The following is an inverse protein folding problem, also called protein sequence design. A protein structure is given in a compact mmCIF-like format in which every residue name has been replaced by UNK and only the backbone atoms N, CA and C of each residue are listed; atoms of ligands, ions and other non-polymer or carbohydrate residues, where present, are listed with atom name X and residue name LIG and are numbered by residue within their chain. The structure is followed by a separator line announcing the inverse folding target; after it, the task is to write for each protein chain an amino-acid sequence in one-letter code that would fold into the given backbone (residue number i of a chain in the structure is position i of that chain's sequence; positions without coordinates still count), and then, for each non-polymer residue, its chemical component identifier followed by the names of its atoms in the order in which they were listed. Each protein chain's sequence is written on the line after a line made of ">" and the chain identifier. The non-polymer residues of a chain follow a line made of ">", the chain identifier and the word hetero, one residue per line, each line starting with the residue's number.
data_IF_947697547325
#
_entry.id   IF_947697547325
#
_cell.length_a   1.000
_cell.length_b   1.000
_cell.length_c   1.000
_cell.angle_alpha   90.00
_cell.angle_beta   90.00
_cell.angle_gamma   90.00
#
_symmetry.space_group_name_H-M   'P 1'
#
loop_
_entity.id
_entity.type
_entity.pdbx_description
1 polymer ?
#
# COMPACT_ATOMS: atom_id res chain seq x y z
N UNK A 1 -19.31 -25.69 -10.09
CA UNK A 1 -17.74 -26.60 -9.54
C UNK A 1 -17.04 -26.32 -10.69
N UNK A 2 -15.62 -26.18 -9.83
CA UNK A 2 -14.69 -26.76 -11.45
C UNK A 2 -14.97 -28.53 -11.37
N UNK A 3 -14.80 -29.12 -12.38
CA UNK A 3 -14.77 -30.36 -12.56
C UNK A 3 -12.99 -30.84 -12.07
N UNK A 4 -13.35 -31.40 -11.46
CA UNK A 4 -11.25 -32.55 -10.97
C UNK A 4 -11.55 -33.35 -11.94
N UNK A 5 -10.93 -32.78 -12.84
CA UNK A 5 -10.21 -33.59 -13.98
C UNK A 5 -9.10 -34.44 -13.16
N UNK A 6 -9.34 -35.74 -13.29
CA UNK A 6 -8.14 -36.12 -13.00
C UNK A 6 -6.83 -36.10 -13.27
N UNK A 7 -5.97 -36.42 -12.40
CA UNK A 7 -4.19 -36.18 -13.24
C UNK A 7 -3.98 -37.27 -14.23
N UNK A 8 -3.66 -37.01 -15.30
CA UNK A 8 -3.36 -37.64 -16.98
C UNK A 8 -1.76 -38.19 -15.87
N UNK A 9 -1.89 -39.37 -16.54
CA UNK A 9 -0.23 -40.40 -15.93
C UNK A 9 0.65 -40.69 -17.11
N UNK A 10 -0.10 -40.37 -18.22
CA UNK A 10 0.50 -40.33 -19.51
C UNK A 10 0.90 -39.54 -20.16
N UNK A 11 1.95 -39.24 -20.70
CA UNK A 11 2.29 -38.30 -22.13
C UNK A 11 1.03 -37.92 -22.97
N UNK A 12 -0.04 -37.91 -23.73
CA UNK A 12 -0.56 -38.07 -24.83
C UNK A 12 0.55 -37.27 -25.64
N UNK A 13 1.11 -36.60 -25.65
CA UNK A 13 2.14 -35.92 -27.19
C UNK A 13 3.14 -37.23 -27.50
N UNK A 14 2.59 -37.96 -26.82
CA UNK A 14 3.80 -39.67 -27.36
C UNK A 14 3.06 -40.58 -27.89
N UNK A 15 1.72 -40.97 -27.81
CA UNK A 15 0.69 -41.26 -28.33
C UNK A 15 0.27 -41.23 -29.83
N UNK A 16 0.71 -42.12 -30.69
CA UNK A 16 0.08 -42.20 -32.32
C UNK A 16 -1.03 -43.05 -32.06
N UNK A 17 -1.49 -42.02 -33.57
CA UNK A 17 -3.01 -42.88 -33.72
C UNK A 17 -2.82 -44.01 -34.30
N UNK A 18 -3.50 -45.17 -33.57
CA UNK A 18 -3.70 -46.59 -34.62
C UNK A 18 -4.24 -46.42 -35.90
N UNK A 19 -3.52 -47.49 -36.32
CA UNK A 19 -3.93 -47.90 -37.53
C UNK A 19 -5.72 -48.62 -37.60
N UNK A 20 -6.61 -47.90 -37.67
CA UNK A 20 -8.02 -48.20 -37.28
C UNK A 20 -8.25 -49.03 -39.14
N UNK A 21 -7.62 -48.71 -39.75
CA UNK A 21 -7.76 -49.75 -41.43
C UNK A 21 -7.06 -50.70 -40.90
N UNK A 22 -6.12 -51.20 -39.91
CA UNK A 22 -5.93 -52.50 -39.56
C UNK A 22 -6.43 -53.76 -39.51
N UNK A 23 -6.27 -54.57 -39.88
CA UNK A 23 -7.05 -55.83 -39.76
C UNK A 23 -7.58 -56.20 -38.09
N UNK A 24 -6.71 -55.74 -37.36
CA UNK A 24 -6.56 -56.04 -35.81
C UNK A 24 -8.10 -54.95 -35.07
N UNK A 25 -8.74 -53.82 -36.41
CA UNK A 25 -9.58 -53.28 -35.71
C UNK A 25 -11.17 -53.44 -36.57
N UNK A 26 -10.91 -54.62 -37.19
CA UNK A 26 -12.30 -55.16 -38.14
C UNK A 26 -13.26 -55.14 -37.36
N UNK A 27 -13.73 -56.17 -36.09
CA UNK A 27 -14.34 -56.06 -34.98
C UNK A 27 -15.22 -54.88 -34.92
N UNK A 28 -14.07 -53.78 -34.45
CA UNK A 28 -14.74 -52.29 -34.10
C UNK A 28 -15.13 -51.70 -35.63
N UNK A 29 -14.89 -51.97 -36.70
CA UNK A 29 -15.37 -51.31 -37.70
C UNK A 29 -16.43 -51.49 -38.01
N UNK A 30 -16.76 -53.27 -38.47
CA UNK A 30 -17.97 -53.58 -38.81
C UNK A 30 -19.19 -53.84 -37.96
N UNK A 31 -19.11 -53.55 -36.32
CA UNK A 31 -19.81 -53.00 -35.25
C UNK A 31 -20.47 -51.39 -35.58
N UNK A 32 -19.39 -50.66 -35.67
CA UNK A 32 -19.28 -49.36 -35.95
C UNK A 32 -20.38 -48.72 -37.69
N UNK A 33 -19.97 -49.65 -38.67
CA UNK A 33 -20.66 -49.51 -39.87
C UNK A 33 -21.65 -49.62 -40.02
N UNK A 34 -22.44 -51.32 -38.58
CA UNK A 34 -23.63 -51.59 -39.12
C UNK A 34 -24.26 -50.80 -37.95
N UNK A 35 -24.03 -49.82 -36.98
CA UNK A 35 -24.61 -49.26 -35.56
C UNK A 35 -25.18 -47.52 -36.88
N UNK A 36 -24.26 -47.29 -37.78
CA UNK A 36 -24.37 -46.24 -38.00
C UNK A 36 -24.67 -45.78 -39.63
N UNK A 37 -24.78 -47.11 -39.92
CA UNK A 37 -24.92 -47.02 -41.49
C UNK A 37 -23.52 -46.47 -42.44
N UNK A 38 -22.53 -46.45 -42.05
CA UNK A 38 -21.13 -45.61 -42.52
C UNK A 38 -20.37 -46.31 -43.31
N UNK A 39 -19.99 -46.38 -44.45
CA UNK A 39 -18.90 -47.22 -45.16
C UNK A 39 -17.78 -47.44 -44.97
N UNK A 40 -16.79 -48.47 -44.78
CA UNK A 40 -15.83 -48.77 -44.06
C UNK A 40 -14.57 -47.65 -44.43
N UNK A 41 -14.94 -46.88 -45.48
CA UNK A 41 -13.68 -45.27 -45.54
C UNK A 41 -13.97 -44.47 -44.09
N UNK A 42 -15.36 -43.64 -44.59
CA UNK A 42 -16.21 -43.07 -43.21
C UNK A 42 -15.69 -43.72 -41.78
N UNK A 43 -16.08 -44.78 -41.56
CA UNK A 43 -15.82 -45.48 -40.16
C UNK A 43 -14.39 -45.13 -39.60
N UNK A 44 -13.41 -45.63 -40.94
CA UNK A 44 -11.93 -45.79 -40.73
C UNK A 44 -11.60 -44.14 -40.03
N UNK A 45 -12.31 -42.99 -41.22
CA UNK A 45 -11.87 -41.49 -40.64
C UNK A 45 -12.65 -41.25 -39.41
N UNK A 46 -14.13 -41.55 -39.10
CA UNK A 46 -14.86 -40.81 -37.86
C UNK A 46 -14.08 -41.68 -36.62
N UNK A 47 -13.27 -43.20 -37.10
CA UNK A 47 -12.40 -43.41 -35.35
C UNK A 47 -11.27 -42.17 -35.52
N UNK A 48 -10.57 -41.96 -36.53
CA UNK A 48 -9.02 -41.54 -36.45
C UNK A 48 -10.10 -39.80 -35.96
N UNK A 49 -10.36 -39.52 -36.74
CA UNK A 49 -11.37 -37.99 -36.06
C UNK A 49 -11.59 -38.14 -34.41
N UNK A 50 -12.22 -39.07 -34.06
CA UNK A 50 -12.59 -39.31 -32.54
C UNK A 50 -11.79 -39.24 -31.74
N UNK A 51 -10.55 -40.07 -31.66
CA UNK A 51 -8.68 -40.40 -31.68
C UNK A 51 -8.35 -39.03 -31.53
N UNK A 52 -8.20 -38.58 -32.82
CA UNK A 52 -7.73 -37.44 -33.03
C UNK A 52 -7.94 -36.13 -31.62
N UNK A 53 -9.61 -36.15 -31.68
CA UNK A 53 -10.13 -35.01 -31.31
C UNK A 53 -9.65 -35.35 -29.45
N UNK A 54 -9.58 -36.63 -28.62
CA UNK A 54 -9.51 -36.72 -27.82
C UNK A 54 -8.24 -36.55 -27.57
N UNK A 55 -7.17 -37.03 -28.13
CA UNK A 55 -6.08 -36.87 -27.92
C UNK A 55 -5.70 -35.45 -27.71
N UNK A 56 -5.79 -34.61 -28.47
CA UNK A 56 -6.17 -32.63 -28.63
C UNK A 56 -6.54 -32.43 -26.91
N UNK A 57 -7.95 -33.14 -26.65
CA UNK A 57 -8.28 -32.58 -24.60
C UNK A 57 -7.02 -32.95 -23.76
N UNK A 58 -6.72 -34.55 -24.20
CA UNK A 58 -5.73 -34.86 -23.15
C UNK A 58 -4.77 -34.02 -23.28
N UNK A 59 -3.75 -33.90 -24.38
CA UNK A 59 -2.73 -32.58 -24.88
C UNK A 59 -3.12 -31.27 -23.85
N UNK A 60 -4.38 -30.87 -24.27
CA UNK A 60 -4.25 -29.59 -23.23
C UNK A 60 -4.53 -29.91 -21.91
N UNK A 61 -5.27 -30.69 -21.39
CA UNK A 61 -5.25 -31.07 -19.90
C UNK A 61 -3.32 -30.99 -19.63
N UNK A 62 -2.63 -31.68 -20.20
CA UNK A 62 -1.05 -32.41 -20.02
C UNK A 62 -0.48 -30.77 -19.91
N UNK A 63 -0.68 -30.02 -21.18
CA UNK A 63 0.07 -28.83 -20.58
C UNK A 63 -0.48 -28.07 -19.99
N UNK A 64 -1.50 -28.13 -19.57
CA UNK A 64 -2.39 -27.14 -18.30
C UNK A 64 -1.75 -27.64 -16.65
N UNK A 65 -1.61 -29.27 -16.70
CA UNK A 65 -0.21 -29.63 -15.51
C UNK A 65 0.89 -29.16 -15.81
N UNK A 66 1.54 -29.40 -17.16
CA UNK A 66 3.03 -29.23 -16.87
C UNK A 66 3.15 -27.65 -16.41
N UNK A 67 2.32 -26.35 -16.76
CA UNK A 67 2.33 -25.27 -16.48
C UNK A 67 2.27 -25.28 -15.06
N UNK A 68 1.06 -25.90 -14.26
CA UNK A 68 1.03 -25.92 -12.91
C UNK A 68 2.15 -26.15 -11.69
N UNK A 69 3.00 -27.58 -12.67
CA UNK A 69 3.94 -27.89 -12.10
C UNK A 69 5.19 -26.80 -12.41
N UNK A 70 5.74 -26.21 -12.81
CA UNK A 70 5.96 -25.00 -12.94
C UNK A 70 5.82 -23.67 -12.47
N UNK A 71 4.13 -23.25 -12.12
CA UNK A 71 4.22 -22.13 -11.24
C UNK A 71 5.12 -22.25 -10.18
N UNK A 72 5.50 -21.21 -9.67
CA UNK A 72 6.30 -20.89 -8.24
C UNK A 72 5.27 -21.41 -7.00
N UNK A 73 5.47 -22.45 -6.30
CA UNK A 73 5.00 -22.55 -5.13
C UNK A 73 4.95 -21.68 -3.74
N UNK A 74 3.96 -20.84 -3.65
CA UNK A 74 4.52 -19.76 -2.96
C UNK A 74 5.55 -20.37 -1.67
N UNK A 75 6.58 -20.21 -1.25
CA UNK A 75 7.39 -21.13 -0.64
C UNK A 75 6.90 -20.69 0.69
N UNK A 76 7.07 -21.61 1.64
CA UNK A 76 7.19 -20.89 3.06
C UNK A 76 8.25 -20.24 2.99
N UNK A 77 8.13 -18.75 3.82
CA UNK A 77 8.46 -17.73 4.35
C UNK A 77 9.09 -18.33 5.36
N UNK A 78 10.46 -18.05 5.86
CA UNK A 78 10.85 -17.89 6.91
C UNK A 78 11.03 -16.99 7.90
N UNK A 79 9.81 -17.18 8.73
CA UNK A 79 9.13 -16.08 9.47
C UNK A 79 10.27 -15.15 10.64
N UNK A 80 11.74 -16.20 10.53
CA UNK A 80 13.43 -15.67 11.65
C UNK A 80 13.74 -14.68 10.34
N UNK A 81 13.75 -14.88 9.30
CA UNK A 81 14.48 -14.04 8.02
C UNK A 81 14.14 -12.26 8.20
N UNK A 82 14.59 -11.47 8.86
CA UNK A 82 14.41 -10.28 8.38
C UNK A 82 15.19 -9.94 6.83
N UNK A 83 14.17 -8.57 6.57
CA UNK A 83 15.13 -7.82 5.59
C UNK A 83 15.98 -7.16 5.95
N UNK A 84 17.49 -7.32 5.74
CA UNK A 84 19.08 -7.33 5.96
C UNK A 84 19.09 -5.67 6.55
N UNK A 85 18.71 -4.94 5.98
CA UNK A 85 18.28 -3.22 5.66
C UNK A 85 17.42 -2.68 6.05
N UNK A 86 16.57 -2.56 7.36
CA UNK A 86 15.41 -1.53 7.42
C UNK A 86 15.85 -0.04 7.02
N UNK A 87 15.26 0.62 6.51
CA UNK A 87 15.46 2.03 5.83
C UNK A 87 15.05 3.16 7.19
N UNK A 88 16.18 3.31 7.79
CA UNK A 88 16.37 4.56 8.83
C UNK A 88 15.65 6.02 8.39
N UNK A 89 14.69 6.45 8.60
CA UNK A 89 14.05 7.76 8.23
C UNK A 89 15.01 8.72 8.44
N UNK A 90 15.30 9.59 7.36
CA UNK A 90 16.31 10.82 7.34
C UNK A 90 15.07 12.07 7.90
N UNK A 91 15.31 12.30 9.27
CA UNK A 91 14.31 12.95 10.05
C UNK A 91 14.89 14.31 9.85
N UNK A 92 14.04 15.34 9.43
CA UNK A 92 14.44 16.85 9.46
C UNK A 92 14.91 17.29 11.36
N UNK A 93 16.06 18.09 11.38
CA UNK A 93 16.29 17.90 12.75
C UNK A 93 15.08 18.98 13.71
N UNK A 94 14.31 19.48 13.27
CA UNK A 94 13.14 20.05 13.90
C UNK A 94 12.47 18.75 14.25
N UNK A 95 11.93 17.76 13.80
CA UNK A 95 11.08 16.60 13.78
C UNK A 95 11.62 15.91 14.84
N UNK A 96 13.24 15.88 14.35
CA UNK A 96 13.70 14.78 15.50
C UNK A 96 13.59 15.31 17.05
N UNK A 97 14.00 16.92 17.03
CA UNK A 97 13.81 17.87 18.58
C UNK A 97 12.35 17.19 19.09
N UNK A 98 11.35 17.48 18.15
CA UNK A 98 10.35 17.65 18.77
C UNK A 98 9.28 15.60 19.24
N UNK A 99 10.27 15.49 18.65
CA UNK A 99 9.69 13.61 19.19
C UNK A 99 10.66 13.82 20.01
N UNK A 100 11.79 14.23 20.63
CA UNK A 100 12.72 13.92 21.76
C UNK A 100 11.41 14.97 22.74
N UNK A 101 11.16 16.06 22.57
CA UNK A 101 10.19 16.50 24.10
C UNK A 101 8.77 16.21 23.79
N UNK A 102 8.61 15.33 23.19
CA UNK A 102 6.88 14.54 22.76
C UNK A 102 6.04 15.65 22.67
N UNK A 103 6.60 16.83 21.65
CA UNK A 103 5.84 17.89 21.47
C UNK A 103 5.32 17.67 19.66
N UNK A 104 4.12 18.10 19.58
CA UNK A 104 3.33 17.88 18.22
C UNK A 104 4.38 18.31 17.31
N UNK A 105 4.43 17.41 16.48
CA UNK A 105 5.36 17.37 15.00
C UNK A 105 4.02 17.39 13.92
N UNK A 106 4.18 17.93 13.19
CA UNK A 106 3.20 17.93 11.92
C UNK A 106 4.00 16.88 10.87
N UNK A 107 2.82 15.85 10.37
CA UNK A 107 3.03 14.46 9.82
C UNK A 107 4.14 14.73 8.29
N UNK A 108 3.75 16.50 7.58
CA UNK A 108 4.17 16.57 6.77
C UNK A 108 6.07 15.96 6.67
N UNK A 109 6.78 16.59 8.09
CA UNK A 109 7.65 16.13 8.19
C UNK A 109 8.49 14.35 8.38
N UNK A 110 7.76 13.36 7.74
CA UNK A 110 7.39 12.43 7.35
C UNK A 110 7.24 12.07 6.14
N UNK A 111 7.30 12.97 5.33
CA UNK A 111 7.02 12.59 3.45
C UNK A 111 8.42 12.83 3.30
N UNK A 112 8.07 12.39 1.53
CA UNK A 112 9.41 12.39 0.96
C UNK A 112 10.02 13.37 0.89
N UNK A 113 8.94 14.81 0.60
CA UNK A 113 9.45 16.10 0.55
C UNK A 113 10.17 16.88 1.58
N UNK A 114 9.90 16.22 2.42
CA UNK A 114 10.29 17.27 4.04
C UNK A 114 11.82 15.75 4.04
N UNK A 115 12.17 14.66 3.83
CA UNK A 115 13.27 13.72 4.02
C UNK A 115 14.34 14.62 2.28
N UNK A 116 13.64 14.80 1.52
CA UNK A 116 14.66 15.60 0.95
C UNK A 116 15.17 16.89 0.99
N UNK A 117 14.23 17.89 1.92
CA UNK A 117 14.45 18.94 2.53
C UNK A 117 15.56 18.81 3.25
N UNK A 118 15.54 17.73 4.23
CA UNK A 118 16.38 16.98 5.39
C UNK A 118 17.90 16.62 4.79
N UNK A 119 17.52 16.09 4.07
CA UNK A 119 18.84 15.49 2.82
C UNK A 119 19.78 17.31 2.43
N UNK A 120 19.20 18.14 1.99
CA UNK A 120 19.93 19.15 1.07
C UNK A 120 20.45 19.62 2.36
N UNK A 121 20.20 19.34 4.15
CA UNK A 121 20.68 20.65 5.09
C UNK A 121 21.79 19.79 5.59
N UNK A 122 21.35 18.37 5.14
CA UNK A 122 22.75 17.67 6.14
C UNK A 122 24.24 17.74 4.65
N UNK A 123 23.83 17.60 3.42
CA UNK A 123 24.82 18.22 2.33
C UNK A 123 25.21 19.26 2.44
N UNK A 124 24.15 20.18 2.69
CA UNK A 124 24.89 21.69 2.88
C UNK A 124 25.90 21.80 4.52
N UNK A 125 25.73 21.51 5.38
CA UNK A 125 26.33 21.42 6.56
C UNK A 125 27.27 20.13 6.23
N UNK A 126 28.39 20.17 5.48
CA UNK A 126 29.88 19.84 5.62
C UNK A 126 30.23 19.68 6.91
N UNK A 127 30.55 18.86 7.56
CA UNK A 127 31.01 18.34 8.76
C UNK A 127 31.94 19.14 9.70
N UNK A 128 32.19 20.06 8.96
CA UNK A 128 33.74 21.20 9.12
C UNK A 128 33.37 22.83 9.46
N UNK A 129 31.82 23.08 9.47
CA UNK A 129 31.41 24.41 9.28
C UNK A 129 30.49 24.93 10.64
N UNK A 130 31.64 25.44 11.30
CA UNK A 130 30.91 26.33 13.04
C UNK A 130 30.77 27.60 12.27
N UNK A 131 29.41 27.93 12.29
CA UNK A 131 29.27 28.71 11.70
C UNK A 131 29.24 30.16 12.83
N UNK A 132 29.75 30.97 12.16
CA UNK A 132 30.65 32.59 13.39
C UNK A 132 29.52 33.36 12.48
N UNK A 133 28.59 33.97 14.06
CA UNK A 133 27.62 35.24 13.57
C UNK A 133 28.65 35.88 14.33
N UNK A 134 28.71 37.37 13.78
CA UNK A 134 29.29 38.65 14.31
C UNK A 134 28.22 39.65 14.30
N UNK A 135 27.87 40.01 15.57
CA UNK A 135 27.08 41.36 15.96
C UNK A 135 27.37 42.41 15.48
N UNK A 136 26.52 42.92 14.59
CA UNK A 136 26.87 44.17 13.86
C UNK A 136 26.70 45.49 14.97
N UNK A 137 26.15 45.25 15.94
CA UNK A 137 26.31 46.26 17.15
C UNK A 137 27.54 46.02 17.96
N UNK A 138 27.96 44.81 18.32
CA UNK A 138 29.08 45.33 19.43
C UNK A 138 30.37 44.38 19.02
N UNK A 139 30.38 44.04 17.58
CA UNK A 139 31.60 42.99 16.75
C UNK A 139 32.12 42.12 17.61
N UNK A 140 30.93 41.29 18.65
CA UNK A 140 31.16 40.46 19.38
C UNK A 140 31.03 39.11 18.01
N UNK A 141 31.60 37.75 18.48
CA UNK A 141 31.63 36.81 17.57
C UNK A 141 31.06 35.25 18.60
N UNK A 142 30.25 34.87 17.91
CA UNK A 142 29.54 34.11 18.95
C UNK A 142 29.55 32.55 18.25
N UNK A 143 29.69 31.70 19.05
CA UNK A 143 29.35 30.05 18.47
C UNK A 143 27.88 29.73 18.91
N UNK A 144 27.15 29.56 17.24
CA UNK A 144 25.80 29.13 17.66
C UNK A 144 26.07 27.39 17.64
N UNK A 145 25.96 27.14 18.80
CA UNK A 145 25.55 25.28 18.98
C UNK A 145 23.57 26.02 18.80
N UNK A 146 23.21 25.04 17.91
CA UNK A 146 21.99 25.41 16.90
C UNK A 146 20.60 24.69 18.44
N UNK A 147 20.87 25.99 18.50
CA UNK A 147 19.41 26.35 19.50
C UNK A 147 18.44 26.91 18.88
N UNK A 148 17.52 26.06 18.70
CA UNK A 148 16.33 26.51 17.52
C UNK A 148 16.52 26.04 16.06
N UNK A 149 16.41 24.98 15.71
CA UNK A 149 16.11 24.81 14.60
C UNK A 149 14.86 24.89 14.14
N UNK A 150 14.78 25.87 13.56
CA UNK A 150 13.49 26.58 12.79
C UNK A 150 12.46 25.85 11.87
N UNK A 151 11.38 25.22 12.25
CA UNK A 151 10.13 24.97 11.40
C UNK A 151 10.44 25.45 9.89
N UNK A 152 9.95 24.06 9.03
CA UNK A 152 10.33 24.47 7.19
C UNK A 152 9.00 25.35 6.98
N UNK A 153 9.28 26.42 6.19
CA UNK A 153 8.46 27.24 5.87
C UNK A 153 7.24 26.50 5.11
N UNK A 154 7.64 25.42 4.69
CA UNK A 154 6.83 24.65 3.45
C UNK A 154 5.79 23.34 4.82
N UNK A 155 5.78 23.48 6.10
CA UNK A 155 5.56 22.44 6.86
C UNK A 155 3.94 22.56 6.67
N UNK A 156 2.83 21.73 6.07
CA UNK A 156 1.91 21.78 6.07
C UNK A 156 1.09 20.77 7.68
N UNK A 157 0.00 21.65 8.15
CA UNK A 157 -0.85 21.04 9.24
C UNK A 157 -1.63 19.47 8.43
N UNK A 158 -1.73 18.21 9.41
CA UNK A 158 -2.26 17.69 8.88
C UNK A 158 -3.13 17.50 8.28
N UNK A 159 -4.29 18.35 8.43
CA UNK A 159 -5.94 18.69 8.05
C UNK A 159 -5.34 19.52 5.98
N UNK A 160 -4.61 19.55 5.95
CA UNK A 160 -3.39 20.53 4.67
C UNK A 160 -2.96 19.51 3.35
N UNK A 161 -2.79 18.30 4.26
CA UNK A 161 -1.95 17.21 3.54
C UNK A 161 -3.35 16.37 2.90
N UNK A 162 -2.59 16.28 1.43
CA UNK A 162 -3.33 15.17 0.43
C UNK A 162 -3.37 13.52 1.28
N UNK A 163 -4.79 12.82 1.15
CA UNK A 163 -4.83 11.51 1.39
C UNK A 163 -3.14 10.84 1.16
N UNK A 164 -2.67 10.84 0.15
CA UNK A 164 -1.62 10.19 -0.26
C UNK A 164 -0.43 10.28 0.80
N UNK A 165 -0.77 11.69 1.07
CA UNK A 165 0.89 12.22 1.71
C UNK A 165 0.50 11.86 3.15
N UNK A 166 -0.61 12.24 3.83
CA UNK A 166 -1.01 11.67 4.96
C UNK A 166 -0.55 10.44 5.44
N UNK A 167 -1.02 9.18 4.25
CA UNK A 167 -0.99 7.77 4.30
C UNK A 167 0.57 7.23 4.27
N UNK A 168 1.18 7.72 3.25
CA UNK A 168 2.31 8.00 3.55
C UNK A 168 3.56 8.38 4.80
N UNK A 169 2.87 9.53 4.98
CA UNK A 169 3.52 9.97 6.37
C UNK A 169 3.15 9.12 7.48
N UNK A 170 2.23 9.13 7.91
CA UNK A 170 2.11 8.25 9.53
C UNK A 170 2.99 6.89 9.81
N UNK A 171 2.97 6.47 8.51
CA UNK A 171 3.73 4.85 8.37
C UNK A 171 5.27 5.52 8.88
N UNK A 172 5.73 6.72 8.43
CA UNK A 172 6.77 6.70 8.58
C UNK A 172 7.11 7.41 10.09
N UNK A 173 5.98 8.47 10.38
CA UNK A 173 5.91 8.77 11.94
C UNK A 173 5.85 7.73 12.62
N UNK A 174 5.34 6.52 12.61
CA UNK A 174 5.20 5.26 13.99
C UNK A 174 6.84 5.06 13.71
N UNK A 175 7.99 4.66 12.85
CA UNK A 175 8.99 4.37 12.69
C UNK A 175 9.95 5.23 13.24
N UNK A 176 9.59 6.48 13.24
CA UNK A 176 9.89 7.63 14.24
C UNK A 176 10.01 7.82 15.68
N UNK A 177 9.25 7.59 15.74
CA UNK A 177 8.59 7.27 17.12
C UNK A 177 8.85 6.33 18.15
N UNK A 178 8.82 4.84 17.52
CA UNK A 178 9.67 3.91 17.61
C UNK A 178 11.08 4.10 18.02
N UNK A 179 11.83 4.65 17.06
CA UNK A 179 13.82 4.81 17.34
C UNK A 179 13.53 6.09 17.90
N UNK A 180 12.55 6.95 18.34
CA UNK A 180 12.60 8.31 19.52
C UNK A 180 12.37 7.14 21.05
N UNK A 181 12.27 5.61 20.93
CA UNK A 181 11.92 5.11 22.44
C UNK A 181 10.66 5.71 22.94
N UNK A 182 10.01 5.90 21.94
CA UNK A 182 8.35 6.55 22.78
C UNK A 182 8.16 5.34 23.41
N UNK A 183 6.86 4.99 24.64
CA UNK A 183 6.51 3.96 25.30
C UNK A 183 5.23 3.06 24.68
N UNK A 184 6.10 1.91 24.10
CA UNK A 184 5.36 0.86 23.31
C UNK A 184 4.03 1.19 23.14
N UNK A 185 3.49 1.48 25.04
CA UNK A 185 1.38 1.66 24.59
C UNK A 185 1.11 2.87 24.01
N UNK A 186 1.84 4.30 23.63
CA UNK A 186 1.76 5.01 22.71
C UNK A 186 1.65 5.17 21.44
N UNK A 187 3.41 4.50 21.12
CA UNK A 187 3.24 3.45 19.90
C UNK A 187 1.79 2.72 18.78
N UNK A 188 1.59 2.02 20.03
CA UNK A 188 0.42 1.13 19.49
C UNK A 188 -1.14 1.88 19.39
N UNK A 189 -1.00 2.97 20.10
CA UNK A 189 -2.47 4.01 20.40
C UNK A 189 -2.29 4.73 19.10
N UNK A 190 -0.94 5.33 18.66
CA UNK A 190 -0.80 5.86 17.35
C UNK A 190 -1.32 5.17 16.28
N UNK A 191 -0.53 4.01 16.09
CA UNK A 191 -0.81 2.86 14.96
C UNK A 191 -2.63 2.48 15.20
N UNK A 192 -3.11 1.97 15.96
CA UNK A 192 -4.53 1.90 15.99
C UNK A 192 -5.21 3.28 15.80
N UNK A 193 -5.17 4.41 15.93
CA UNK A 193 -5.52 5.42 15.36
C UNK A 193 -5.77 5.60 13.91
N UNK A 194 -4.28 5.63 13.53
CA UNK A 194 -3.69 6.09 12.01
C UNK A 194 -4.55 4.72 11.36
N UNK A 195 -4.88 3.68 11.00
CA UNK A 195 -5.23 2.27 11.19
C UNK A 195 -6.64 2.23 11.26
N UNK A 196 -7.33 2.81 12.23
CA UNK A 196 -8.75 3.28 12.17
C UNK A 196 -9.26 4.22 11.74
N UNK A 197 -8.74 5.04 11.08
CA UNK A 197 -8.70 6.46 10.26
C UNK A 197 -9.06 5.62 8.68
N UNK A 198 -7.80 5.69 8.50
CA UNK A 198 -7.91 4.49 6.88
C UNK A 198 -8.78 4.03 6.82
N UNK A 199 -9.57 2.84 7.18
CA UNK A 199 -10.55 2.39 7.42
C UNK A 199 -11.89 2.72 7.22
N UNK A 200 -11.93 4.13 7.78
CA UNK A 200 -12.98 3.98 8.15
C UNK A 200 -14.39 4.41 7.00
N UNK A 201 -15.56 4.27 7.51
CA UNK A 201 -16.49 4.58 6.41
C UNK A 201 -16.76 6.22 5.68
N UNK A 202 -16.38 6.61 7.26
CA UNK A 202 -15.93 8.21 5.97
C UNK A 202 -15.07 8.10 5.02
N UNK A 203 -14.51 7.29 4.44
CA UNK A 203 -13.16 7.44 3.13
C UNK A 203 -14.26 7.32 2.07
N UNK A 204 -16.00 6.65 2.20
CA UNK A 204 -16.38 6.07 1.43
C UNK A 204 -17.70 7.88 0.94
N UNK A 205 -17.56 8.71 1.84
CA UNK A 205 -18.03 10.08 1.61
C UNK A 205 -17.89 10.85 0.58
N UNK A 206 -18.63 12.32 0.27
CA UNK A 206 -18.14 13.07 -0.29
C UNK A 206 -17.66 14.06 1.35
N UNK A 207 -16.47 14.58 0.71
CA UNK A 207 -15.30 15.25 1.60
C UNK A 207 -14.72 14.33 2.90
N UNK A 208 -14.70 13.20 2.53
CA UNK A 208 -14.35 12.30 3.60
C UNK A 208 -13.38 11.93 4.32
N UNK A 209 -11.88 12.16 3.11
CA UNK A 209 -10.59 11.96 3.42
C UNK A 209 -10.23 13.65 3.93
N UNK A 210 -10.84 14.69 3.95
CA UNK A 210 -10.84 16.19 4.16
C UNK A 210 -10.91 16.46 6.02
N UNK A 211 -12.50 15.32 6.05
CA UNK A 211 -13.23 15.32 7.41
C UNK A 211 -12.26 14.19 8.31
N UNK A 212 -11.61 13.34 8.05
CA UNK A 212 -10.96 12.39 8.66
C UNK A 212 -9.28 13.52 8.92
N UNK A 213 -8.70 13.58 7.88
CA UNK A 213 -7.67 14.57 7.95
C UNK A 213 -7.84 15.68 8.95
N UNK A 214 -8.86 16.55 9.03
CA UNK A 214 -9.00 17.08 10.43
C UNK A 214 -9.15 16.98 11.44
N UNK A 215 -10.24 15.82 11.58
CA UNK A 215 -9.81 14.95 12.98
C UNK A 215 -8.31 14.59 13.35
N UNK A 216 -7.85 14.02 12.07
CA UNK A 216 -6.38 13.50 12.62
C UNK A 216 -5.42 14.91 13.36
N UNK A 217 -5.81 15.73 12.55
CA UNK A 217 -4.87 17.25 12.92
C UNK A 217 -5.25 17.73 14.17
N UNK A 218 -6.72 17.64 14.53
CA UNK A 218 -7.29 18.24 15.95
C UNK A 218 -6.72 17.56 17.23
N UNK A 219 -7.08 16.08 16.66
CA UNK A 219 -6.94 15.55 17.75
C UNK A 219 -5.56 14.48 18.51
N UNK A 220 -4.54 14.92 17.27
CA UNK A 220 -2.88 14.85 17.84
C UNK A 220 -2.43 15.79 18.19
N UNK A 221 -3.18 17.20 18.05
CA UNK A 221 -2.61 18.44 18.70
C UNK A 221 -3.05 18.49 19.72
N UNK A 222 -4.74 17.91 19.91
CA UNK A 222 -5.46 17.78 21.58
C UNK A 222 -4.01 17.09 22.36
N UNK A 223 -4.18 15.72 21.89
CA UNK A 223 -3.30 14.99 22.74
C UNK A 223 -1.75 15.41 23.15
N UNK A 224 -0.99 16.00 22.25
CA UNK A 224 0.37 16.72 22.52
C UNK A 224 -0.32 17.99 23.11
N UNK A 225 -0.80 18.46 23.50
CA UNK A 225 -1.31 19.79 24.80
C UNK A 225 -1.50 19.41 25.54
N UNK A 226 -2.27 18.60 25.91
CA UNK A 226 -2.32 17.42 26.96
C UNK A 226 -1.18 16.75 27.91
N UNK A 227 -0.30 16.61 26.93
CA UNK A 227 0.97 15.55 27.58
C UNK A 227 2.19 16.71 27.74
N UNK A 228 1.79 17.88 27.29
CA UNK A 228 2.68 19.25 26.94
C UNK A 228 2.19 19.82 28.90
N UNK A 229 0.96 20.07 29.17
CA UNK A 229 0.19 20.62 30.16
C UNK A 229 0.35 19.61 31.56
N UNK A 230 0.35 18.79 31.55
CA UNK A 230 0.62 17.30 32.20
C UNK A 230 -0.85 16.88 32.44
N UNK A 231 -1.50 17.11 31.80
CA UNK A 231 -2.85 16.39 31.69
C UNK A 231 -3.15 15.17 31.20
N UNK A 232 -3.89 13.95 31.94
CA UNK A 232 -4.06 12.61 30.65
C UNK A 232 -4.26 12.43 29.74
N UNK A 233 -3.27 12.57 28.89
CA UNK A 233 -4.01 12.40 27.35
C UNK A 233 -4.80 11.24 26.72
N UNK A 234 -5.81 11.57 25.84
CA UNK A 234 -6.70 10.62 25.69
C UNK A 234 -6.18 9.47 24.45
N UNK A 235 -6.74 8.32 24.99
CA UNK A 235 -6.63 7.06 24.14
C UNK A 235 -6.97 7.67 22.25
N UNK A 236 -5.99 8.06 21.79
CA UNK A 236 -6.79 8.45 20.19
C UNK A 236 -7.14 7.00 19.13
N UNK A 237 -6.45 5.67 19.47
CA UNK A 237 -7.21 4.72 19.01
C UNK A 237 -8.66 4.79 18.64
N UNK A 238 -9.55 5.12 19.87
CA UNK A 238 -10.66 4.95 19.92
C UNK A 238 -11.35 6.41 18.91
N UNK A 239 -11.84 6.13 17.29
CA UNK A 239 -12.62 7.29 16.65
C UNK A 239 -13.83 7.80 17.47
N UNK A 240 -13.69 9.01 17.38
CA UNK A 240 -15.48 9.60 17.86
C UNK A 240 -16.09 10.50 17.12
N UNK A 241 -17.12 9.21 16.50
CA UNK A 241 -17.98 9.31 15.09
C UNK A 241 -18.67 11.11 15.36
N UNK A 242 -19.14 11.46 16.84
CA UNK A 242 -19.81 12.43 17.12
C UNK A 242 -19.10 13.98 16.66
N UNK A 243 -17.87 13.80 16.98
CA UNK A 243 -16.96 14.48 16.61
C UNK A 243 -16.61 14.43 14.66
N UNK A 244 -16.65 13.45 14.39
CA UNK A 244 -16.23 13.45 12.85
C UNK A 244 -17.70 13.78 11.86
N UNK A 245 -18.73 13.73 12.20
CA UNK A 245 -19.98 13.94 11.81
C UNK A 245 -20.35 15.83 12.07
N UNK A 246 -19.58 15.99 13.34
CA UNK A 246 -19.32 17.60 13.65
C UNK A 246 -18.20 18.46 12.63
N UNK A 247 -17.29 17.78 12.20
CA UNK A 247 -16.54 18.33 11.12
C UNK A 247 -16.66 18.22 9.75
N UNK A 248 -17.44 16.97 9.42
CA UNK A 248 -18.14 16.99 8.32
C UNK A 248 -19.19 18.01 8.01
N UNK A 249 -19.90 17.94 8.94
CA UNK A 249 -21.07 19.55 9.12
C UNK A 249 -20.67 20.70 8.89
N UNK A 250 -19.78 20.69 9.48
CA UNK A 250 -19.08 22.19 9.08
C UNK A 250 -18.19 22.64 7.89
N UNK A 251 -17.75 21.64 7.20
CA UNK A 251 -16.71 21.80 6.09
C UNK A 251 -17.82 21.65 4.86
N UNK A 252 -18.94 20.77 5.19
CA UNK A 252 -20.29 21.42 3.62
C UNK A 252 -20.88 22.81 4.41
N UNK A 253 -21.00 23.05 5.58
CA UNK A 253 -22.09 24.46 5.46
C UNK A 253 -20.92 25.49 5.05
N UNK A 254 -19.18 25.33 5.35
CA UNK A 254 -18.60 26.14 4.81
C UNK A 254 -18.27 26.20 3.34
N UNK A 255 -18.63 25.23 2.39
CA UNK A 255 -18.50 25.08 0.83
C UNK A 255 -19.68 25.60 0.39
N UNK A 256 -21.37 25.71 1.14
CA UNK A 256 -22.36 26.11 0.59
C UNK A 256 -21.90 27.63 0.83
N UNK A 257 -21.42 28.33 1.84
CA UNK A 257 -21.48 29.71 2.08
C UNK A 257 -20.09 30.68 1.10
N UNK A 258 -19.20 29.81 0.51
CA UNK A 258 -18.53 30.31 -0.49
C UNK A 258 -19.29 30.48 -1.97
N UNK A 259 -19.28 31.77 -2.10
CA UNK A 259 -19.69 31.64 -3.51
C UNK A 259 -19.04 31.31 -4.79
N UNK A 260 -19.48 30.73 -5.56
CA UNK A 260 -18.93 30.44 -7.19
C UNK A 260 -19.08 31.47 -7.63
N UNK A 261 -17.02 31.74 -7.81
CA UNK A 261 -16.91 32.94 -7.92
C UNK A 261 -16.97 32.64 -9.71
N UNK A 262 -18.40 32.92 -10.41
CA UNK A 262 -18.93 32.58 -12.06
C UNK A 262 -17.83 33.66 -12.56
N UNK A 263 -16.81 33.37 -13.06
CA UNK A 263 -16.14 33.80 -14.34
C UNK A 263 -17.02 34.03 -15.49
N UNK A 264 -17.06 35.30 -15.23
CA UNK A 264 -17.65 35.93 -16.77
C UNK A 264 -17.03 36.57 -17.70
N UNK A 265 -16.54 35.51 -18.88
CA UNK A 265 -15.79 36.09 -20.02
C UNK A 265 -16.64 37.11 -20.21
N UNK A 266 -15.61 38.02 -20.74
CA UNK A 266 -16.53 38.86 -21.62
C UNK A 266 -15.92 39.07 -23.06
N UNK A 267 -16.81 39.26 -24.39
CA UNK A 267 -16.58 39.10 -25.39
C UNK A 267 -14.95 39.59 -26.21
#
# INVERSE_FOLDING_TARGET
>A
MPETHSRLKINPHLAECPDFASEDFTFIREAIESANHLSPEDTVTQLTENWTLRNAKERDIWNAQEKDKKRPKLGNFDEKLTVDKEAIPILHPYAQKQLTDFKYCPLWYFTKMAATEASGLVTSLAPETVNLLQDTASGSLSFQASSTVKPSKNALPDKELSWSQFSYAFSWFLRAIETANWPTKTVHMFATMFLNITIHVFCQRSNGDKTLLVYADETRRQWHRDVEEGNVAPNLGQIVNDRLENISNDLHDKARVSPVKVRVLHP
#
